data_IF_925698185914
#
_entry.id   IF_925698185914
#
_cell.length_a   1.000
_cell.length_b   1.000
_cell.length_c   1.000
_cell.angle_alpha   90.00
_cell.angle_beta   90.00
_cell.angle_gamma   90.00
#
_symmetry.space_group_name_H-M   'P 1'
#
loop_
_entity.id
_entity.type
_entity.pdbx_description
1 polymer ?
#
# COMPACT_ATOMS: atom_id res chain seq x y z
N UNK A 1 -64.72 24.72 16.66
CA UNK A 1 -64.65 23.94 15.37
C UNK A 1 -63.28 24.58 14.83
N UNK A 2 -62.15 24.29 15.06
CA UNK A 2 -60.72 25.28 14.58
C UNK A 2 -59.59 23.50 14.83
N UNK A 3 -58.86 23.29 13.70
CA UNK A 3 -58.35 22.36 13.48
C UNK A 3 -56.75 22.48 13.60
N UNK A 4 -56.41 21.58 14.38
CA UNK A 4 -54.94 21.93 14.68
C UNK A 4 -54.31 21.87 13.09
N UNK A 5 -53.26 22.18 12.61
CA UNK A 5 -51.62 21.68 11.92
C UNK A 5 -50.83 22.13 12.49
N UNK A 6 -49.95 21.27 13.46
CA UNK A 6 -48.53 21.75 13.44
C UNK A 6 -47.71 20.73 12.60
N UNK A 7 -46.53 21.72 11.52
CA UNK A 7 -46.18 21.26 10.73
C UNK A 7 -45.26 20.14 11.32
N UNK A 8 -44.97 18.96 11.11
CA UNK A 8 -43.86 18.39 11.46
C UNK A 8 -42.50 18.60 10.21
N UNK A 9 -41.79 19.18 10.36
CA UNK A 9 -40.26 18.78 9.93
C UNK A 9 -39.74 17.89 9.98
N UNK A 10 -39.27 16.74 9.07
CA UNK A 10 -38.60 15.79 9.06
C UNK A 10 -37.55 16.45 8.58
N UNK A 11 -36.44 16.08 9.75
CA UNK A 11 -35.19 16.30 9.08
C UNK A 11 -34.35 14.87 8.47
N UNK A 12 -34.37 14.95 6.77
CA UNK A 12 -33.89 13.33 6.17
C UNK A 12 -32.09 14.18 6.43
N UNK A 13 -31.94 12.80 7.32
CA UNK A 13 -30.39 12.87 7.18
C UNK A 13 -30.05 12.53 6.14
N UNK A 14 -28.94 12.78 5.51
CA UNK A 14 -28.08 12.84 4.38
C UNK A 14 -26.93 11.80 4.68
N UNK A 15 -27.29 10.36 4.61
CA UNK A 15 -26.48 9.42 4.34
C UNK A 15 -25.42 10.10 3.35
N UNK A 16 -23.96 10.14 3.88
CA UNK A 16 -22.94 9.70 2.98
C UNK A 16 -22.43 8.61 2.75
N UNK A 17 -22.15 8.10 1.95
CA UNK A 17 -21.73 6.56 1.84
C UNK A 17 -20.24 7.18 2.05
N UNK A 18 -19.66 6.35 3.08
CA UNK A 18 -18.37 6.28 3.78
C UNK A 18 -17.90 5.62 2.08
N UNK A 19 -17.18 6.31 1.18
CA UNK A 19 -16.31 6.14 0.17
C UNK A 19 -15.50 5.01 0.45
N UNK A 20 -15.28 3.58 0.51
CA UNK A 20 -14.68 2.57 0.84
C UNK A 20 -13.34 3.36 -0.12
N UNK A 21 -12.20 3.91 0.27
CA UNK A 21 -10.98 3.85 0.38
C UNK A 21 -9.95 3.07 -0.71
N UNK A 22 -10.52 2.78 -1.68
CA UNK A 22 -9.35 1.73 -3.31
C UNK A 22 -8.17 1.41 -2.35
N UNK A 23 -7.53 0.54 -1.75
CA UNK A 23 -6.55 0.44 -1.63
C UNK A 23 -5.31 0.96 -2.30
N UNK A 24 -4.36 2.17 -2.72
CA UNK A 24 -3.31 2.42 -2.93
C UNK A 24 -2.30 1.72 -3.04
N UNK A 25 -2.18 0.72 -2.53
CA UNK A 25 -0.85 -0.15 -2.77
C UNK A 25 -1.36 -1.46 -2.81
N UNK A 26 -2.23 -1.80 -3.75
CA UNK A 26 -2.90 -2.62 -4.34
C UNK A 26 -1.89 -3.13 -5.80
N UNK A 27 -1.02 -3.28 -5.54
CA UNK A 27 -1.02 -4.27 -7.11
C UNK A 27 -2.04 -4.39 -8.62
N UNK A 28 -1.69 -3.57 -9.36
CA UNK A 28 -2.96 -3.67 -10.66
C UNK A 28 -2.14 -4.75 -11.62
N UNK A 29 -2.97 -5.54 -11.59
CA UNK A 29 -3.03 -6.30 -12.79
C UNK A 29 -3.99 -6.17 -14.06
N UNK A 30 -2.97 -6.14 -14.66
CA UNK A 30 -3.97 -5.90 -16.62
C UNK A 30 -3.77 -7.05 -17.53
N UNK A 31 -4.87 -7.90 -17.34
CA UNK A 31 -5.02 -8.84 -18.74
C UNK A 31 -5.00 -8.50 -19.81
N UNK A 32 -4.72 -8.66 -21.07
CA UNK A 32 -4.75 -8.23 -22.28
C UNK A 32 -5.29 -9.40 -23.15
N UNK A 33 -6.15 -9.20 -24.01
CA UNK A 33 -6.71 -9.89 -25.03
C UNK A 33 -5.82 -10.37 -26.19
N UNK A 34 -5.50 -11.43 -26.96
CA UNK A 34 -4.86 -11.54 -28.04
C UNK A 34 -5.25 -10.43 -28.93
N UNK A 35 -3.66 -10.18 -29.19
CA UNK A 35 -3.22 -9.11 -30.69
C UNK A 35 -2.13 -9.77 -31.83
N UNK A 36 -2.83 -9.25 -32.65
CA UNK A 36 -1.96 -9.81 -33.75
C UNK A 36 -1.31 -8.65 -34.67
N UNK A 37 0.16 -8.56 -34.74
CA UNK A 37 0.82 -7.85 -35.46
C UNK A 37 1.15 -8.11 -36.97
N UNK A 38 1.19 -7.07 -37.79
CA UNK A 38 1.47 -7.65 -39.27
C UNK A 38 2.47 -6.97 -39.87
N UNK A 39 3.97 -7.13 -40.64
CA UNK A 39 4.77 -6.47 -41.47
C UNK A 39 4.98 -7.00 -42.53
N UNK A 40 4.77 -6.35 -43.80
CA UNK A 40 4.88 -6.84 -45.43
C UNK A 40 5.78 -6.39 -45.70
N UNK A 41 7.01 -5.57 -44.84
CA UNK A 41 8.57 -4.84 -45.43
C UNK A 41 9.17 -5.14 -43.82
N UNK A 42 10.52 -5.14 -44.20
CA UNK A 42 11.42 -5.33 -43.48
C UNK A 42 11.65 -3.95 -42.68
N UNK A 43 10.95 -2.96 -42.93
CA UNK A 43 11.08 -1.78 -42.60
C UNK A 43 10.34 -1.76 -41.21
N UNK A 44 10.81 -1.79 -40.29
CA UNK A 44 9.81 -1.57 -38.71
C UNK A 44 8.63 0.06 -38.77
N UNK A 45 7.26 -0.73 -38.79
CA UNK A 45 6.26 -0.52 -38.34
C UNK A 45 5.91 -0.78 -37.25
N UNK A 46 5.46 -0.09 -35.93
CA UNK A 46 5.31 -0.13 -34.76
C UNK A 46 3.88 0.47 -34.97
N UNK A 47 2.36 -0.36 -34.58
CA UNK A 47 1.01 0.34 -34.21
C UNK A 47 1.55 1.42 -32.94
N UNK A 48 0.76 2.93 -33.78
CA UNK A 48 1.41 3.73 -32.86
C UNK A 48 0.30 4.19 -32.04
N UNK A 49 -0.80 3.72 -32.80
CA UNK A 49 -2.45 3.79 -32.10
C UNK A 49 -2.79 2.81 -30.96
N UNK A 50 -2.61 1.78 -30.92
CA UNK A 50 -2.98 0.80 -30.44
C UNK A 50 -1.79 0.19 -29.15
N UNK A 51 -0.69 1.06 -28.66
CA UNK A 51 0.18 0.67 -27.68
C UNK A 51 -0.44 0.00 -26.41
N UNK A 52 0.55 -0.89 -25.97
CA UNK A 52 -0.19 -1.87 -24.76
C UNK A 52 0.11 -0.85 -23.76
N UNK A 53 -0.58 -0.16 -22.94
CA UNK A 53 -0.36 0.94 -21.90
C UNK A 53 0.08 0.16 -20.79
N UNK A 54 0.64 0.55 -20.00
CA UNK A 54 1.28 0.11 -18.17
C UNK A 54 0.01 0.84 -17.46
N UNK A 55 -0.33 -0.22 -16.76
CA UNK A 55 -1.67 0.40 -15.68
C UNK A 55 -0.54 1.21 -14.39
N UNK A 56 0.73 1.40 -14.92
CA UNK A 56 1.25 2.39 -14.14
C UNK A 56 2.21 2.85 -14.68
N UNK A 57 2.82 4.52 -14.66
CA UNK A 57 3.99 5.20 -15.28
C UNK A 57 4.46 5.98 -14.00
N UNK A 58 5.85 5.97 -13.85
CA UNK A 58 6.41 7.22 -13.32
C UNK A 58 7.65 6.63 -12.66
N UNK A 59 8.09 6.76 -11.41
CA UNK A 59 9.59 6.67 -10.83
C UNK A 59 9.11 6.07 -9.28
N UNK A 60 7.53 5.56 -9.19
CA UNK A 60 6.97 4.90 -8.08
C UNK A 60 6.43 3.69 -8.11
N UNK A 61 6.68 3.02 -9.04
CA UNK A 61 6.39 1.37 -9.58
C UNK A 61 7.17 0.70 -10.22
N UNK A 62 7.60 -0.49 -10.14
CA UNK A 62 8.03 -1.07 -10.42
C UNK A 62 6.91 -1.85 -11.48
N UNK A 63 7.50 -2.43 -12.59
CA UNK A 63 6.80 -3.57 -13.10
C UNK A 63 6.75 -4.76 -13.76
N UNK A 64 6.60 -5.82 -14.25
CA UNK A 64 6.78 -6.83 -14.64
C UNK A 64 5.54 -7.63 -15.79
N UNK A 65 6.11 -8.27 -16.51
CA UNK A 65 4.70 -8.68 -17.38
C UNK A 65 5.26 -9.80 -18.22
N UNK A 66 3.98 -10.53 -18.84
CA UNK A 66 4.76 -11.54 -19.57
C UNK A 66 3.16 -11.91 -20.45
N UNK A 67 3.57 -12.36 -21.64
CA UNK A 67 2.89 -12.61 -23.06
C UNK A 67 3.16 -13.82 -23.80
N UNK A 68 2.65 -15.03 -24.17
CA UNK A 68 2.84 -15.72 -24.73
C UNK A 68 2.93 -15.28 -26.24
N UNK A 69 3.93 -15.51 -27.12
CA UNK A 69 4.51 -15.29 -28.61
C UNK A 69 4.17 -16.56 -29.62
N UNK A 70 3.33 -16.26 -30.76
CA UNK A 70 3.60 -16.96 -31.54
C UNK A 70 3.75 -15.91 -32.61
N UNK A 71 5.33 -16.71 -33.93
CA UNK A 71 5.63 -15.69 -34.52
C UNK A 71 6.03 -16.32 -36.48
N UNK A 72 5.79 -15.86 -36.99
CA UNK A 72 6.85 -16.25 -38.07
C UNK A 72 7.87 -15.91 -38.29
N UNK A 73 8.40 -14.84 -37.88
CA UNK A 73 9.72 -14.14 -37.99
C UNK A 73 10.49 -13.74 -36.91
N UNK A 74 11.76 -13.41 -36.49
CA UNK A 74 11.53 -12.37 -35.56
C UNK A 74 11.06 -11.10 -35.47
N UNK A 75 10.99 -10.22 -34.22
CA UNK A 75 10.62 -8.95 -33.88
C UNK A 75 11.07 -7.90 -32.85
N UNK A 76 10.46 -7.00 -32.77
CA UNK A 76 10.70 -5.94 -32.09
C UNK A 76 9.51 -5.60 -30.80
N UNK A 77 10.36 -5.28 -29.68
CA UNK A 77 9.69 -4.79 -28.50
C UNK A 77 10.16 -3.81 -28.33
N UNK A 78 9.37 -2.77 -28.09
CA UNK A 78 10.06 -1.30 -28.07
C UNK A 78 9.12 -0.76 -26.18
N UNK A 79 9.91 -0.56 -25.25
CA UNK A 79 9.56 0.43 -23.94
C UNK A 79 9.51 1.46 -24.12
N UNK A 80 8.97 2.22 -24.06
CA UNK A 80 8.85 3.78 -24.19
C UNK A 80 8.01 4.66 -23.34
N UNK A 81 7.85 6.44 -23.26
CA UNK A 81 7.19 7.03 -22.33
C UNK A 81 5.78 7.31 -23.45
N UNK A 82 4.94 8.03 -22.68
CA UNK A 82 3.86 8.71 -23.52
C UNK A 82 4.25 9.28 -24.91
N UNK A 83 5.21 9.52 -25.17
CA UNK A 83 5.85 9.85 -26.21
C UNK A 83 5.79 9.04 -27.20
N UNK A 84 5.75 7.61 -26.91
CA UNK A 84 5.89 6.70 -28.10
C UNK A 84 7.34 6.77 -28.64
N UNK A 85 8.01 6.01 -29.39
CA UNK A 85 9.01 5.81 -30.47
C UNK A 85 9.66 7.32 -31.17
N UNK A 86 8.36 8.18 -30.68
CA UNK A 86 8.89 9.75 -31.08
C UNK A 86 9.74 10.66 -30.38
N UNK A 87 9.45 10.10 -29.18
CA UNK A 87 9.65 10.77 -27.67
C UNK A 87 11.48 11.26 -27.79
N UNK A 88 11.67 12.48 -27.41
CA UNK A 88 13.22 12.82 -27.09
C UNK A 88 13.77 12.46 -25.96
N UNK A 89 12.93 11.66 -24.97
CA UNK A 89 13.84 11.17 -23.92
C UNK A 89 14.02 9.29 -24.28
N UNK A 90 13.37 9.14 -25.69
CA UNK A 90 13.77 7.93 -26.47
C UNK A 90 13.20 6.71 -25.87
N UNK A 91 13.36 5.32 -26.42
CA UNK A 91 13.35 3.99 -26.34
C UNK A 91 13.91 3.04 -26.16
N UNK A 92 14.01 2.24 -25.38
CA UNK A 92 14.57 1.11 -25.52
C UNK A 92 13.62 0.02 -26.15
N UNK A 93 14.58 0.06 -27.31
CA UNK A 93 14.04 -1.45 -28.27
C UNK A 93 14.92 -3.07 -28.18
N UNK A 94 14.12 -3.63 -27.66
CA UNK A 94 14.61 -5.00 -27.65
C UNK A 94 14.22 -6.10 -29.09
N UNK A 95 15.50 -6.20 -29.73
CA UNK A 95 14.92 -7.57 -31.08
C UNK A 95 14.94 -8.95 -30.46
N UNK A 96 13.84 -9.61 -30.16
CA UNK A 96 13.12 -10.81 -29.62
C UNK A 96 13.57 -12.00 -31.24
N UNK A 97 14.55 -12.04 -31.13
CA UNK A 97 15.47 -13.30 -32.58
C UNK A 97 14.74 -14.72 -32.42
N UNK A 98 13.43 -15.23 -31.75
CA UNK A 98 12.94 -15.94 -31.33
C UNK A 98 13.40 -17.04 -32.71
N UNK A 99 13.32 -16.68 -33.93
CA UNK A 99 14.16 -17.51 -35.52
C UNK A 99 15.13 -17.45 -35.47
N UNK A 100 15.88 -15.96 -35.17
CA UNK A 100 17.39 -16.30 -35.32
C UNK A 100 18.10 -16.69 -33.80
N UNK A 101 17.44 -16.89 -32.98
CA UNK A 101 17.91 -16.99 -31.89
C UNK A 101 18.80 -15.78 -31.03
N UNK A 102 18.25 -14.70 -31.20
CA UNK A 102 19.74 -13.63 -31.38
C UNK A 102 19.22 -12.70 -30.55
N UNK A 103 19.27 -12.23 -29.05
CA UNK A 103 18.54 -11.15 -28.40
C UNK A 103 19.79 -10.05 -28.57
N UNK A 104 19.29 -8.78 -28.46
CA UNK A 104 19.62 -7.74 -28.19
C UNK A 104 19.01 -6.47 -27.81
N UNK A 105 19.52 -5.80 -27.05
CA UNK A 105 19.10 -4.05 -26.43
C UNK A 105 19.46 -2.94 -27.53
N UNK A 106 19.19 -1.89 -28.06
CA UNK A 106 19.72 -1.10 -27.92
C UNK A 106 19.01 0.78 -27.74
N UNK A 107 19.47 1.61 -27.75
CA UNK A 107 18.57 2.93 -27.13
C UNK A 107 18.70 3.69 -28.09
N UNK A 108 18.00 4.63 -27.97
CA UNK A 108 17.84 5.37 -29.16
C UNK A 108 18.10 5.27 -30.97
N UNK A 109 18.52 3.75 -31.24
CA UNK A 109 18.92 3.66 -32.43
C UNK A 109 17.82 2.09 -33.39
N UNK A 110 17.15 3.35 -34.32
CA UNK A 110 16.21 2.50 -34.91
C UNK A 110 17.08 1.47 -36.41
N UNK A 111 17.33 0.07 -35.30
CA UNK A 111 17.99 -0.57 -35.88
C UNK A 111 17.38 -1.13 -37.19
N UNK A 112 17.66 -0.38 -38.55
CA UNK A 112 16.55 -0.54 -39.90
C UNK A 112 17.35 -2.02 -40.39
N UNK A 113 16.63 -2.97 -40.55
CA UNK A 113 17.12 -3.97 -40.89
C UNK A 113 17.32 -4.19 -41.88
N UNK A 114 19.51 -4.12 -42.08
CA UNK A 114 19.66 -3.81 -43.71
C UNK A 114 20.05 -5.02 -44.40
N UNK A 115 18.70 -5.91 -44.24
CA UNK A 115 19.33 -7.56 -45.14
C UNK A 115 17.43 -7.90 -45.57
N UNK A 116 17.53 -8.14 -46.69
CA UNK A 116 16.24 -9.21 -46.95
C UNK A 116 16.28 -10.32 -46.29
N UNK A 117 15.33 -10.53 -45.38
CA UNK A 117 15.22 -11.91 -44.69
C UNK A 117 14.59 -12.58 -45.50
N UNK A 118 15.36 -13.52 -45.55
CA UNK A 118 14.67 -15.07 -46.01
C UNK A 118 13.17 -15.05 -46.05
N UNK A 119 12.10 -15.68 -46.02
CA UNK A 119 10.53 -15.72 -45.92
C UNK A 119 10.72 -16.81 -45.23
N UNK A 120 9.88 -17.01 -44.44
CA UNK A 120 9.11 -17.87 -43.99
C UNK A 120 10.07 -19.26 -43.67
N UNK A 121 10.22 -18.98 -42.12
CA UNK A 121 10.69 -20.44 -41.43
C UNK A 121 9.64 -20.59 -40.87
N UNK A 122 9.13 -21.97 -40.09
CA UNK A 122 7.89 -22.69 -39.40
C UNK A 122 7.99 -21.72 -37.96
N UNK A 123 6.49 -21.03 -38.09
CA UNK A 123 6.07 -20.45 -36.81
C UNK A 123 6.65 -21.15 -35.30
N UNK A 124 7.18 -20.08 -34.78
CA UNK A 124 7.29 -20.65 -33.44
C UNK A 124 7.24 -19.67 -32.00
N UNK A 125 6.96 -20.57 -31.14
CA UNK A 125 6.25 -20.01 -29.70
C UNK A 125 7.38 -19.98 -29.06
N UNK A 126 7.44 -18.94 -28.17
CA UNK A 126 7.72 -18.83 -26.29
C UNK A 126 6.77 -17.91 -25.55
N UNK A 127 7.21 -17.95 -24.47
CA UNK A 127 6.68 -17.03 -23.26
C UNK A 127 7.78 -16.27 -23.58
N UNK A 128 7.18 -14.54 -23.15
CA UNK A 128 8.10 -13.63 -23.25
C UNK A 128 7.73 -13.02 -22.06
N UNK A 129 8.94 -13.12 -21.03
CA UNK A 129 8.59 -12.10 -19.77
C UNK A 129 9.44 -11.10 -19.80
N UNK A 130 8.93 -10.03 -18.59
CA UNK A 130 10.44 -9.05 -18.38
C UNK A 130 9.96 -8.28 -16.89
N UNK A 131 10.88 -7.63 -16.35
CA UNK A 131 10.81 -7.50 -15.62
C UNK A 131 11.69 -5.99 -15.33
N UNK A 132 11.01 -5.08 -14.86
CA UNK A 132 11.82 -3.03 -14.48
C UNK A 132 11.55 -3.03 -13.26
N UNK A 133 12.71 -3.24 -12.41
CA UNK A 133 13.09 -3.31 -11.17
C UNK A 133 14.35 -2.13 -11.09
N UNK A 134 14.42 -1.07 -10.08
CA UNK A 134 15.66 -0.47 -9.34
C UNK A 134 16.00 0.07 -10.91
N UNK A 135 15.18 0.69 -11.84
CA UNK A 135 15.93 1.29 -12.80
C UNK A 135 16.32 0.09 -14.04
N UNK A 136 16.68 -1.43 -13.99
CA UNK A 136 16.83 -2.56 -14.56
C UNK A 136 15.85 -2.83 -15.08
N UNK A 137 15.67 -3.01 -16.74
CA UNK A 137 14.76 -3.91 -17.56
C UNK A 137 15.60 -5.28 -17.64
N UNK A 138 14.95 -6.80 -17.27
CA UNK A 138 15.55 -7.43 -17.12
C UNK A 138 14.55 -8.28 -18.32
N UNK A 139 14.31 -9.03 -19.39
CA UNK A 139 13.89 -9.68 -20.19
C UNK A 139 13.88 -11.33 -20.33
N UNK A 140 13.21 -12.30 -20.31
CA UNK A 140 13.22 -13.38 -20.32
C UNK A 140 12.62 -13.97 -21.28
N UNK A 141 13.38 -15.55 -21.77
CA UNK A 141 12.04 -16.42 -23.23
C UNK A 141 12.46 -17.82 -21.84
N UNK A 142 10.98 -18.16 -21.82
CA UNK A 142 10.73 -19.21 -21.13
C UNK A 142 11.13 -19.44 -19.95
N UNK A 143 11.44 -18.37 -18.99
CA UNK A 143 11.86 -18.14 -17.86
C UNK A 143 13.06 -18.03 -17.39
N UNK A 144 14.33 -18.10 -18.55
CA UNK A 144 15.63 -17.72 -19.03
C UNK A 144 16.06 -16.44 -18.99
N UNK A 145 16.81 -15.75 -18.54
CA UNK A 145 17.33 -14.73 -18.67
C UNK A 145 18.32 -14.34 -19.65
N UNK A 146 17.59 -13.58 -20.72
CA UNK A 146 18.38 -12.65 -21.64
C UNK A 146 18.70 -11.47 -21.83
N UNK A 147 18.23 -10.63 -21.58
CA UNK A 147 19.19 -9.61 -21.36
C UNK A 147 18.54 -8.90 -19.91
N UNK A 148 19.66 -7.64 -19.66
CA UNK A 148 19.46 -6.96 -18.61
C UNK A 148 19.89 -5.79 -19.38
N UNK A 149 18.84 -4.48 -19.23
CA UNK A 149 19.20 -3.10 -19.53
C UNK A 149 19.36 -2.18 -18.38
N UNK A 150 20.31 -1.26 -18.12
CA UNK A 150 20.39 -0.19 -17.04
C UNK A 150 19.63 0.99 -17.62
N UNK A 151 18.36 1.49 -16.99
CA UNK A 151 17.11 3.05 -17.74
C UNK A 151 18.16 3.72 -17.15
N UNK A 152 18.78 4.79 -18.24
CA UNK A 152 19.01 6.00 -18.18
C UNK A 152 18.24 7.03 -17.98
N UNK A 153 16.80 6.83 -17.77
CA UNK A 153 15.88 7.87 -17.06
C UNK A 153 15.04 8.32 -17.80
N UNK A 154 14.57 6.85 -18.84
CA UNK A 154 13.12 6.45 -19.48
C UNK A 154 11.85 6.39 -18.70
N UNK A 155 10.88 7.61 -18.15
CA UNK A 155 9.49 6.62 -17.84
C UNK A 155 8.85 5.75 -18.78
N UNK A 156 9.12 4.75 -18.92
CA UNK A 156 8.23 3.91 -19.29
C UNK A 156 6.53 3.61 -19.00
N UNK A 157 6.18 3.53 -20.09
CA UNK A 157 4.88 3.74 -19.80
C UNK A 157 3.86 2.96 -20.61
N UNK A 158 5.16 2.66 -21.73
CA UNK A 158 3.96 1.94 -23.10
C UNK A 158 4.88 0.94 -23.30
N UNK A 159 4.57 -0.55 -24.28
CA UNK A 159 4.70 -1.11 -24.74
C UNK A 159 4.37 -1.32 -26.19
N UNK A 160 5.56 -1.16 -27.72
CA UNK A 160 4.93 -1.45 -29.00
C UNK A 160 5.97 -2.91 -28.99
N UNK A 161 5.11 -3.58 -30.13
CA UNK A 161 5.40 -4.71 -30.79
C UNK A 161 5.55 -4.44 -32.32
N UNK A 162 6.77 -4.71 -32.82
CA UNK A 162 6.67 -4.58 -34.32
C UNK A 162 7.20 -6.20 -35.14
N UNK A 163 6.80 -6.68 -35.62
CA UNK A 163 7.04 -7.96 -36.61
C UNK A 163 8.24 -7.45 -37.49
N UNK A 164 9.66 -8.03 -37.78
CA UNK A 164 10.47 -7.73 -38.78
C UNK A 164 10.05 -7.75 -39.85
N UNK A 165 9.24 -9.17 -40.57
CA UNK A 165 8.18 -9.42 -41.08
C UNK A 165 7.29 -10.22 -41.29
N UNK A 166 6.01 -10.65 -41.63
CA UNK A 166 5.45 -11.11 -41.19
C UNK A 166 4.39 -10.99 -40.11
N UNK A 167 3.69 -12.19 -39.27
CA UNK A 167 2.54 -12.10 -38.64
C UNK A 167 3.29 -12.39 -37.19
N UNK A 168 3.36 -11.54 -35.92
CA UNK A 168 3.84 -11.98 -34.47
C UNK A 168 2.50 -11.91 -33.78
N UNK A 169 1.44 -12.56 -33.53
CA UNK A 169 0.88 -12.79 -32.04
C UNK A 169 1.34 -12.90 -31.23
N UNK A 170 0.75 -12.13 -29.75
CA UNK A 170 1.05 -12.33 -28.22
C UNK A 170 -0.87 -12.35 -27.83
N UNK A 171 -0.36 -13.58 -26.73
CA UNK A 171 -1.83 -13.91 -25.98
C UNK A 171 -1.12 -14.29 -24.92
N UNK A 172 -2.43 -14.55 -23.89
CA UNK A 172 -2.04 -14.28 -21.81
C UNK A 172 -1.04 -13.42 -21.63
N UNK A 173 -1.39 -12.23 -22.01
CA UNK A 173 -0.78 -11.33 -21.66
C UNK A 173 -1.27 -10.89 -20.03
N UNK A 174 -0.19 -10.52 -19.46
CA UNK A 174 -0.33 -10.24 -18.28
C UNK A 174 0.87 -9.05 -17.60
N UNK A 175 -0.03 -7.78 -17.06
CA UNK A 175 0.75 -6.77 -17.12
C UNK A 175 0.80 -6.51 -15.21
N UNK A 176 1.75 -6.47 -14.68
CA UNK A 176 1.28 -6.18 -13.24
C UNK A 176 2.43 -5.12 -12.75
N UNK A 177 1.71 -4.47 -12.15
CA UNK A 177 2.41 -3.08 -11.33
C UNK A 177 2.61 -3.17 -9.65
N UNK A 178 3.96 -3.39 -9.51
CA UNK A 178 4.63 -3.11 -8.64
C UNK A 178 4.99 -2.04 -7.59
N UNK A 179 4.40 -1.04 -6.89
CA UNK A 179 4.43 -0.23 -5.86
C UNK A 179 5.90 0.26 -5.22
N UNK A 180 6.86 1.00 -5.83
CA UNK A 180 7.70 0.41 -4.83
C UNK A 180 7.76 1.89 -3.76
N UNK A 181 7.97 0.73 -2.52
CA UNK A 181 7.54 1.15 -1.20
C UNK A 181 8.19 2.79 -0.58
N UNK A 182 8.63 3.93 -1.55
CA UNK A 182 8.92 5.13 -1.48
C UNK A 182 7.34 5.99 -2.09
N UNK A 183 6.59 4.88 -1.84
CA UNK A 183 5.18 6.09 -2.88
C UNK A 183 4.23 5.54 -1.97
N UNK A 184 4.02 4.74 -1.05
CA UNK A 184 2.94 4.31 -0.29
C UNK A 184 3.04 5.42 1.39
N UNK A 185 1.61 5.91 1.54
CA UNK A 185 1.42 7.00 2.69
C UNK A 185 1.10 5.94 4.05
N UNK A 186 0.84 4.88 3.20
CA UNK A 186 0.24 3.91 4.59
C UNK A 186 1.31 2.82 4.34
N UNK A 187 2.07 2.59 5.39
CA UNK A 187 2.58 1.45 5.58
C UNK A 187 1.35 0.15 6.33
N UNK A 188 2.04 -1.17 5.75
CA UNK A 188 1.02 -2.30 5.92
C UNK A 188 1.37 -2.29 7.78
N UNK A 189 -0.04 -2.66 8.42
CA UNK A 189 -0.15 -2.78 9.86
C UNK A 189 0.72 -3.73 10.63
N UNK A 190 1.06 -3.21 11.67
CA UNK A 190 1.95 -3.77 12.28
C UNK A 190 1.43 -4.74 13.39
N UNK A 191 1.38 -5.71 13.25
CA UNK A 191 0.65 -6.53 14.42
C UNK A 191 0.78 -6.85 15.37
N UNK A 192 0.11 -7.03 16.49
CA UNK A 192 0.38 -6.61 18.17
C UNK A 192 0.11 -8.01 18.34
N UNK A 193 0.44 -8.42 19.39
CA UNK A 193 0.06 -9.77 20.02
C UNK A 193 -1.46 -9.44 21.22
N UNK A 194 -2.08 -10.63 21.29
CA UNK A 194 -3.42 -10.56 21.96
C UNK A 194 -2.70 -10.25 23.76
N UNK A 195 -3.34 -9.41 24.18
CA UNK A 195 -3.14 -8.78 25.41
C UNK A 195 -3.79 -9.08 26.92
N UNK A 196 -3.65 -10.14 27.67
CA UNK A 196 -4.79 -9.96 29.06
C UNK A 196 -4.13 -9.28 30.19
N UNK A 197 -5.40 -8.51 30.54
CA UNK A 197 -4.72 -8.01 31.95
C UNK A 197 -5.65 -7.65 32.93
N UNK A 198 -4.67 -7.70 34.17
CA UNK A 198 -5.81 -8.14 35.29
C UNK A 198 -5.16 -7.82 36.43
N UNK A 199 -6.07 -7.05 36.91
CA UNK A 199 -5.80 -5.75 38.30
C UNK A 199 -6.88 -6.65 39.45
N UNK A 200 -6.30 -6.73 40.17
CA UNK A 200 -7.45 -7.18 41.97
C UNK A 200 -7.32 -6.10 42.25
N UNK A 201 -6.74 -4.78 42.51
CA UNK A 201 -6.52 -3.56 42.91
C UNK A 201 -7.28 -2.53 42.43
N UNK A 202 -7.55 -1.73 43.15
CA UNK A 202 -8.24 -0.31 42.91
C UNK A 202 -7.01 0.74 42.19
N UNK A 203 -6.98 0.59 41.54
CA UNK A 203 -5.65 1.67 40.28
C UNK A 203 -4.92 0.40 39.51
N UNK A 204 -4.24 1.51 38.52
CA UNK A 204 -3.56 0.93 37.62
C UNK A 204 -2.40 0.23 37.71
N UNK A 205 -1.76 -0.93 37.15
CA UNK A 205 -0.67 -1.72 37.30
C UNK A 205 0.05 -1.95 35.75
N UNK A 206 1.05 -1.68 35.71
CA UNK A 206 1.27 -2.20 34.10
C UNK A 206 2.19 -3.56 34.51
N UNK A 207 1.65 -4.59 34.20
CA UNK A 207 2.96 -6.06 34.17
C UNK A 207 3.65 -5.64 32.83
N UNK A 208 4.86 -5.97 33.09
CA UNK A 208 6.01 -6.11 32.04
C UNK A 208 5.26 -6.33 30.85
N UNK A 209 4.85 -7.18 30.77
CA UNK A 209 3.69 -8.10 29.22
C UNK A 209 2.68 -6.81 28.80
N UNK A 210 2.55 -5.98 29.03
CA UNK A 210 1.70 -4.78 29.02
C UNK A 210 2.32 -3.77 27.75
N UNK A 211 3.63 -3.94 28.06
CA UNK A 211 4.45 -2.94 27.50
C UNK A 211 4.59 -3.11 25.70
N UNK A 212 3.82 -1.97 25.08
CA UNK A 212 3.67 -2.30 23.41
C UNK A 212 5.05 -1.23 23.09
N UNK A 213 6.16 -2.12 23.02
CA UNK A 213 7.32 -0.59 21.91
C UNK A 213 6.51 -0.19 20.60
N UNK A 214 6.65 1.37 20.67
CA UNK A 214 6.00 1.97 19.21
C UNK A 214 6.78 1.91 18.27
N UNK A 215 6.39 1.33 17.10
CA UNK A 215 7.34 1.05 15.69
C UNK A 215 7.83 2.56 15.39
N UNK A 216 6.40 3.32 14.89
CA UNK A 216 6.60 4.70 14.30
C UNK A 216 7.34 5.79 14.75
N UNK A 217 8.58 5.02 15.46
CA UNK A 217 9.27 6.17 16.38
C UNK A 217 9.62 7.59 15.49
N UNK A 218 9.25 8.60 16.05
CA UNK A 218 9.38 9.96 15.59
C UNK A 218 8.53 10.41 14.72
N UNK A 219 7.26 9.55 14.06
CA UNK A 219 6.68 9.52 12.89
C UNK A 219 4.72 9.52 13.35
N UNK A 220 3.89 9.95 13.31
CA UNK A 220 2.78 10.12 13.11
C UNK A 220 2.21 8.74 12.77
N UNK A 221 1.49 7.91 13.61
CA UNK A 221 0.51 6.55 14.09
C UNK A 221 -0.89 6.42 14.18
N UNK A 222 -1.15 5.08 13.86
CA UNK A 222 -2.97 5.08 14.89
C UNK A 222 -2.31 3.71 14.86
N UNK A 223 -3.02 3.28 16.34
CA UNK A 223 -2.74 2.03 16.92
C UNK A 223 -4.38 1.89 17.24
N UNK A 224 -4.81 0.41 16.53
CA UNK A 224 -5.97 0.17 16.58
C UNK A 224 -6.02 -1.41 17.41
N UNK A 225 -7.02 -1.44 18.43
CA UNK A 225 -6.90 -2.92 18.64
C UNK A 225 -8.95 -2.98 18.93
N UNK A 226 -9.39 -4.14 19.72
CA UNK A 226 -10.61 -4.99 20.23
C UNK A 226 -10.23 -5.09 21.75
N UNK A 227 -11.36 -4.77 21.83
CA UNK A 227 -11.34 -5.21 23.57
C UNK A 227 -12.67 -6.06 24.34
N UNK A 228 -12.05 -6.51 24.96
CA UNK A 228 -13.43 -7.50 25.66
C UNK A 228 -12.91 -6.55 27.38
N UNK A 229 -14.03 -6.06 28.05
CA UNK A 229 -13.41 -5.93 29.72
C UNK A 229 -14.75 -5.60 29.82
N UNK A 230 -14.86 -5.91 31.57
CA UNK A 230 -15.46 -5.60 32.84
C UNK A 230 -14.76 -4.08 33.59
N UNK A 231 -13.76 -4.13 32.66
CA UNK A 231 -13.50 -2.20 33.79
C UNK A 231 -13.17 -1.30 32.32
N UNK A 232 -12.81 -0.19 32.69
CA UNK A 232 -12.06 0.93 32.08
C UNK A 232 -10.40 0.84 31.83
N UNK A 233 -10.62 0.58 30.81
CA UNK A 233 -8.69 0.88 30.19
C UNK A 233 -8.17 1.49 30.16
N UNK A 234 -6.85 1.49 30.84
CA UNK A 234 -6.28 2.64 31.37
C UNK A 234 -4.73 2.34 30.25
N UNK A 235 -4.17 2.97 29.98
CA UNK A 235 -3.12 2.90 29.17
C UNK A 235 -1.70 4.34 29.80
N UNK A 236 -0.71 4.29 29.57
CA UNK A 236 0.25 4.94 29.65
C UNK A 236 1.44 5.30 28.90
N UNK A 237 1.22 6.46 28.04
CA UNK A 237 1.90 7.28 26.69
C UNK A 237 3.49 7.36 27.23
N UNK A 238 4.42 6.71 27.01
CA UNK A 238 6.08 7.13 27.94
C UNK A 238 7.02 7.41 26.56
N UNK A 239 7.71 8.25 26.85
CA UNK A 239 9.05 9.15 26.49
C UNK A 239 10.38 8.03 26.82
N UNK A 240 11.29 8.96 26.07
CA UNK A 240 12.68 7.88 26.45
C UNK A 240 13.23 7.41 27.88
N UNK A 241 12.71 8.02 28.89
CA UNK A 241 12.93 8.12 30.39
C UNK A 241 12.10 7.34 30.65
N UNK A 242 10.81 6.41 29.83
CA UNK A 242 10.17 5.87 30.89
C UNK A 242 9.54 6.99 31.64
N UNK A 243 8.82 5.99 32.93
CA UNK A 243 8.23 6.70 34.19
C UNK A 243 9.02 8.01 34.79
N UNK A 244 10.39 7.57 35.27
CA UNK A 244 11.27 8.87 35.43
C UNK A 244 11.28 9.87 34.70
N UNK A 245 10.55 10.24 33.78
CA UNK A 245 10.56 11.65 32.36
C UNK A 245 8.71 11.91 32.60
N UNK A 246 8.29 12.69 31.80
CA UNK A 246 7.09 13.06 31.46
C UNK A 246 6.65 12.06 30.19
N UNK A 247 5.16 11.51 31.40
CA UNK A 247 4.45 10.67 30.64
C UNK A 247 2.98 10.96 30.63
N UNK A 248 2.67 10.07 29.88
CA UNK A 248 1.05 10.55 30.07
C UNK A 248 0.47 9.58 30.22
N UNK A 249 -0.50 9.72 31.58
CA UNK A 249 -1.74 8.68 31.92
C UNK A 249 -3.01 8.67 30.98
N UNK A 250 -3.28 7.89 30.49
CA UNK A 250 -5.60 8.26 29.68
C UNK A 250 -5.98 6.96 30.08
N UNK A 251 -7.15 7.03 30.08
CA UNK A 251 -8.42 5.64 30.14
C UNK A 251 -9.25 5.93 28.90
N UNK A 252 -9.61 4.66 28.26
CA UNK A 252 -10.66 4.52 27.71
C UNK A 252 -11.71 4.03 28.73
N UNK A 253 -13.08 5.15 28.57
CA UNK A 253 -14.06 5.01 29.91
C UNK A 253 -15.20 3.68 28.95
N UNK A 254 -14.57 2.49 28.76
CA UNK A 254 -15.31 1.38 28.11
C UNK A 254 -16.55 1.44 29.13
N UNK A 255 -16.60 1.35 30.29
CA UNK A 255 -17.29 1.29 31.75
C UNK A 255 -18.14 2.71 31.96
N UNK A 256 -17.16 3.37 32.43
CA UNK A 256 -17.58 4.32 32.85
C UNK A 256 -17.90 5.87 31.81
N UNK A 257 -17.89 5.78 30.95
CA UNK A 257 -18.08 6.40 29.57
C UNK A 257 -17.42 7.80 29.48
N UNK A 258 -16.20 7.90 30.48
CA UNK A 258 -16.14 9.01 30.84
C UNK A 258 -13.73 8.61 30.00
N UNK A 259 -14.17 9.62 29.31
CA UNK A 259 -12.18 8.85 28.98
C UNK A 259 -11.68 10.23 29.18
N UNK A 260 -10.38 10.40 29.09
CA UNK A 260 -9.35 11.27 29.20
C UNK A 260 -8.12 10.72 29.27
N UNK A 261 -7.02 11.81 29.12
CA UNK A 261 -5.64 11.69 28.98
C UNK A 261 -5.34 12.98 30.30
N UNK A 262 -4.30 12.36 30.89
CA UNK A 262 -3.17 13.35 31.40
C UNK A 262 -1.98 13.44 31.79
N UNK A 263 -1.58 14.58 32.00
CA UNK A 263 0.18 14.46 32.36
C UNK A 263 0.12 13.73 33.59
N UNK A 264 1.29 13.10 33.27
CA UNK A 264 1.69 12.11 34.65
C UNK A 264 0.50 10.82 35.06
N UNK A 265 -0.02 10.60 36.42
CA UNK A 265 -1.15 10.03 36.43
C UNK A 265 -2.49 10.39 36.33
N UNK A 266 -3.31 9.76 35.93
CA UNK A 266 -4.86 10.08 35.96
C UNK A 266 -5.34 9.94 37.03
N UNK A 267 -6.09 10.63 37.85
CA UNK A 267 -6.91 10.62 38.42
C UNK A 267 -8.63 10.06 38.32
N UNK A 268 -8.72 8.95 38.61
CA UNK A 268 -10.34 8.52 38.59
C UNK A 268 -11.60 8.84 39.63
N UNK A 269 -12.31 10.05 38.86
CA UNK A 269 -13.15 10.49 39.47
C UNK A 269 -13.96 9.85 40.64
N UNK A 270 -14.51 9.07 40.68
CA UNK A 270 -15.39 7.97 41.02
C UNK A 270 -14.63 6.38 40.58
N UNK A 271 -13.53 5.65 41.41
CA UNK A 271 -13.14 4.05 41.09
C UNK A 271 -14.49 3.23 41.08
N UNK A 272 -15.40 3.46 41.99
CA UNK A 272 -17.05 2.86 41.68
C UNK A 272 -17.20 2.21 40.19
N UNK A 273 -17.43 3.53 39.45
CA UNK A 273 -17.86 3.46 38.16
C UNK A 273 -16.97 2.96 37.07
N UNK A 274 -15.39 2.74 37.49
CA UNK A 274 -14.22 2.10 36.37
C UNK A 274 -14.71 0.53 36.15
N UNK A 275 -15.99 -0.34 36.68
CA UNK A 275 -15.86 -1.75 36.73
C UNK A 275 -17.10 -1.87 36.90
N UNK A 276 -17.44 -3.06 36.39
CA UNK A 276 -19.05 -3.56 35.88
C UNK A 276 -18.31 -5.53 36.15
N UNK A 277 -19.92 -5.92 36.82
CA UNK A 277 -20.04 -7.64 36.74
C UNK A 277 -20.01 -8.47 35.52
N UNK A 278 -20.38 -7.51 34.12
CA UNK A 278 -20.58 -7.69 32.39
C UNK A 278 -19.50 -7.44 32.10
N UNK A 279 -18.73 -7.97 31.55
CA UNK A 279 -17.42 -7.51 30.25
C UNK A 279 -18.51 -6.81 29.07
N UNK A 280 -17.90 -5.90 28.72
CA UNK A 280 -18.36 -4.85 27.27
C UNK A 280 -17.32 -5.07 26.51
N UNK A 281 -17.92 -5.54 25.12
CA UNK A 281 -16.98 -5.09 23.82
C UNK A 281 -17.01 -3.43 23.28
N UNK A 282 -15.89 -3.46 22.68
CA UNK A 282 -15.26 -2.36 22.35
C UNK A 282 -13.91 -2.31 21.29
N UNK A 283 -14.44 -1.26 19.93
CA UNK A 283 -12.85 -1.27 19.37
C UNK A 283 -12.39 0.14 19.64
N UNK A 284 -11.03 0.03 20.21
CA UNK A 284 -10.56 1.57 20.82
C UNK A 284 -9.47 1.93 19.57
N UNK A 285 -9.07 3.21 19.75
CA UNK A 285 -7.83 3.14 18.66
C UNK A 285 -7.29 4.85 19.75
N UNK A 286 -5.93 4.66 18.97
CA UNK A 286 -5.27 5.82 19.44
C UNK A 286 -4.39 6.46 18.03
N UNK A 287 -4.60 7.92 18.24
CA UNK A 287 -3.87 8.80 16.96
C UNK A 287 -2.63 9.35 17.35
N UNK A 288 -2.29 9.46 16.69
CA UNK A 288 -0.87 10.46 17.40
C UNK A 288 -0.07 11.63 15.49
N UNK A 289 -0.21 12.44 16.01
CA UNK A 289 0.26 13.18 14.83
C UNK A 289 1.62 13.94 15.53
N UNK A 290 2.71 13.55 14.65
CA UNK A 290 3.88 13.70 15.30
C UNK A 290 4.08 15.07 14.42
N UNK A 291 3.75 16.01 13.78
CA UNK A 291 3.40 17.57 13.25
C UNK A 291 2.81 18.29 14.19
N UNK A 292 1.76 17.65 14.83
CA UNK A 292 1.48 19.09 15.47
C UNK A 292 0.74 18.32 16.80
N UNK A 293 1.33 17.53 16.93
CA UNK A 293 1.74 16.72 18.44
C UNK A 293 0.48 16.59 19.00
N UNK A 294 -0.77 16.73 18.33
CA UNK A 294 -1.96 15.94 18.52
C UNK A 294 -1.95 14.29 18.87
N UNK A 295 -2.85 14.41 20.19
CA UNK A 295 -3.05 12.89 20.86
C UNK A 295 -4.37 12.57 20.91
N UNK A 296 -4.69 11.37 20.22
CA UNK A 296 -6.51 11.71 19.63
C UNK A 296 -6.68 10.15 20.17
N UNK A 297 -7.87 9.90 20.99
CA UNK A 297 -8.12 8.60 21.22
C UNK A 297 -9.64 8.64 21.18
N UNK A 298 -10.35 6.96 20.43
CA UNK A 298 -11.39 6.58 20.20
C UNK A 298 -12.11 5.40 20.95
N UNK A 299 -13.47 5.65 20.94
CA UNK A 299 -13.82 4.09 21.16
C UNK A 299 -15.13 4.11 20.30
N UNK A 300 -15.56 2.72 19.41
CA UNK A 300 -16.20 2.57 18.12
C UNK A 300 -16.49 4.03 17.32
N UNK A 301 -14.99 3.87 17.08
CA UNK A 301 -14.86 4.98 16.01
C UNK A 301 -14.91 6.57 16.18
N UNK A 302 -15.60 6.66 17.52
CA UNK A 302 -15.93 8.35 18.03
C UNK A 302 -15.05 8.36 18.73
N UNK A 303 -14.56 10.11 18.60
CA UNK A 303 -13.78 10.62 19.61
C UNK A 303 -13.69 10.57 21.04
N UNK A 304 -13.37 10.46 21.76
CA UNK A 304 -13.56 10.57 22.87
C UNK A 304 -12.32 11.72 23.99
N UNK A 305 -11.33 11.55 23.42
CA UNK A 305 -10.11 12.52 23.89
C UNK A 305 -9.24 13.06 22.93
N UNK A 306 -9.29 14.42 23.06
CA UNK A 306 -7.79 14.82 22.35
C UNK A 306 -7.21 15.87 23.41
N UNK A 307 -5.70 15.54 23.14
CA UNK A 307 -5.16 16.67 23.56
C UNK A 307 -3.41 16.45 22.76
N UNK A 308 -2.70 17.86 23.24
CA UNK A 308 -1.28 18.26 22.90
C UNK A 308 -0.65 17.49 23.28
N UNK A 309 0.25 16.33 23.19
CA UNK A 309 1.47 15.94 24.37
C UNK A 309 2.88 16.38 23.94
N UNK A 310 3.65 16.85 24.74
CA UNK A 310 4.93 16.83 24.91
C UNK A 310 5.79 16.09 24.62
N UNK A 311 5.71 14.73 24.84
CA UNK A 311 6.48 13.82 23.97
C UNK A 311 6.85 13.17 22.88
N UNK A 312 8.33 12.84 22.72
CA UNK A 312 8.13 11.83 21.69
C UNK A 312 7.73 9.96 22.14
N UNK A 313 6.50 9.39 22.01
CA UNK A 313 6.06 8.40 22.23
C UNK A 313 7.47 7.27 21.83
N UNK A 314 7.90 6.35 22.75
CA UNK A 314 8.65 5.13 22.58
C UNK A 314 7.67 3.91 22.86
N UNK A 315 6.85 3.94 23.82
CA UNK A 315 6.18 2.62 24.38
C UNK A 315 5.40 3.17 24.85
N UNK A 316 3.78 2.38 24.68
CA UNK A 316 3.18 2.03 25.37
C UNK A 316 2.68 1.38 26.10
N UNK A 317 1.82 1.31 27.43
CA UNK A 317 1.98 -0.33 28.12
C UNK A 317 0.62 0.31 28.79
N UNK A 318 -0.29 -1.17 28.67
CA UNK A 318 -1.73 -1.11 29.28
C UNK A 318 -2.40 -1.73 30.76
N UNK A 319 -3.44 -1.60 31.45
CA UNK A 319 -3.81 -1.71 32.62
C UNK A 319 -5.26 -1.76 32.60
N UNK A 320 -5.55 -2.72 33.18
CA UNK A 320 -7.23 -3.06 33.50
C UNK A 320 -7.27 -2.24 34.91
N UNK A 321 -8.48 -1.70 35.44
CA UNK A 321 -8.49 -1.16 36.59
C UNK A 321 -9.69 -1.80 37.46
N UNK A 322 -9.07 -2.62 38.86
CA UNK A 322 -9.89 -3.25 39.41
C UNK A 322 -10.86 -4.52 38.57
N UNK A 323 -10.20 -4.96 37.68
CA UNK A 323 -11.26 -6.03 36.60
C UNK A 323 -9.88 -7.07 35.49
N UNK A 324 -10.49 -7.01 34.81
CA UNK A 324 -10.21 -7.61 33.49
C UNK A 324 -10.32 -6.83 32.03
N UNK A 325 -9.70 -6.90 31.31
CA UNK A 325 -9.35 -6.53 29.80
C UNK A 325 -8.89 -7.70 29.00
N UNK A 326 -9.06 -7.65 27.77
CA UNK A 326 -8.23 -8.63 26.75
C UNK A 326 -8.44 -7.81 25.66
N UNK A 327 -6.77 -7.51 24.99
CA UNK A 327 -6.63 -6.78 23.78
C UNK A 327 -6.80 -7.88 22.98
N UNK A 328 -7.05 -7.68 21.51
CA UNK A 328 -6.83 -8.64 20.71
C UNK A 328 -6.94 -7.58 18.96
N UNK A 329 -6.20 -8.52 18.10
CA UNK A 329 -6.39 -7.33 16.75
C UNK A 329 -5.92 -6.60 16.93
N UNK A 330 -4.66 -6.41 17.37
CA UNK A 330 -3.85 -4.88 17.68
C UNK A 330 -2.88 -4.97 16.37
N UNK A 331 -2.87 -3.42 16.38
CA UNK A 331 -2.03 -2.96 14.84
C UNK A 331 -1.71 -1.87 15.40
N UNK A 332 -0.78 -1.35 14.29
CA UNK A 332 0.24 -0.34 14.01
C UNK A 332 0.30 0.69 12.85
N UNK A 333 -0.53 1.76 12.38
CA UNK A 333 0.06 2.00 11.08
C UNK A 333 0.26 3.14 10.88
N UNK A 334 1.80 3.42 10.86
CA UNK A 334 2.51 3.93 11.05
C UNK A 334 2.30 5.13 9.18
N UNK A 335 3.03 6.14 9.89
CA UNK A 335 2.46 7.17 8.79
C UNK A 335 4.16 8.34 8.85
N UNK A 336 4.77 7.92 7.66
CA UNK A 336 6.34 8.57 7.56
C UNK A 336 6.11 9.52 6.16
N UNK A 337 6.71 10.61 6.51
CA UNK A 337 7.28 11.84 5.74
C UNK A 337 8.25 11.07 4.02
N UNK A 338 8.84 10.34 4.54
CA UNK A 338 9.72 9.20 3.67
C UNK A 338 9.47 8.15 2.82
N UNK A 339 8.40 7.53 3.61
CA UNK A 339 7.66 6.22 2.93
C UNK A 339 7.85 5.69 3.63
N UNK A 340 7.55 3.95 3.97
CA UNK A 340 7.96 2.89 4.90
C UNK A 340 9.43 2.91 4.94
N UNK A 341 10.12 2.42 6.38
CA UNK A 341 11.17 1.86 6.36
C UNK A 341 11.37 0.69 5.76
N UNK A 342 12.56 0.10 5.25
CA UNK A 342 12.96 -1.30 4.79
C UNK A 342 13.29 -2.35 5.91
#
# INVERSE_FOLDING_TARGET
>A
MLRILKSLALAAAVLFPASAQLDSCAGTVLSLTSKSYTATSSRKTYDLDNPITLPCSGSTHDFKGSFDVVTDNDFYIAFADSGSISSSNGVIEVYAGLISNKFSTSFNRYAQAKRSISTTKRSTSATISFNYSANVLSLYKDGKLLITYKNRNLVISQILIAPLVGTTTISSASLECLVIATGCASCPPIPVDCLDLQSDIIGTVYPPNSYLTNPCLGNSFTFNTSVISDTDLFFIALGENGLSGSYYEGNFGIISTNSKVDVGKTNVLDPSTAYSSDSVAADVSISYDSATKYFRTYINQSLVTERTINIDIKTFAFSAYNGFSTLFGGSYACSYSNGCPK
#
